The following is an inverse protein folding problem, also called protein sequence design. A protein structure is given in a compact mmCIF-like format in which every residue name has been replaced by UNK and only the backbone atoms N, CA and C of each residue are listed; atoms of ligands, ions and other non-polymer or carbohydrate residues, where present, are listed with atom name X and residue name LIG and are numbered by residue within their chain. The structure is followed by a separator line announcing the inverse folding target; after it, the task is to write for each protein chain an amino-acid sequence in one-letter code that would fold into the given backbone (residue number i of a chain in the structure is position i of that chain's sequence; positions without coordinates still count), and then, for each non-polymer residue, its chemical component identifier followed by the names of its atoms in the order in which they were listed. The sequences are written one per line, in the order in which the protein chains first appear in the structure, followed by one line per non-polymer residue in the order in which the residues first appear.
data_IF_581953125334
#
_entry.id   IF_581953125334
#
_cell.length_a   1.000
_cell.length_b   1.000
_cell.length_c   1.000
_cell.angle_alpha   90.00
_cell.angle_beta   90.00
_cell.angle_gamma   90.00
#
_symmetry.space_group_name_H-M   'P 1'
#
loop_
_entity.id
_entity.type
_entity.pdbx_description
1 polymer ?
#
# COMPACT_ATOMS: atom_id res chain seq x y z
N UNK A 1 27.67 6.22 -4.68
CA UNK A 1 26.56 5.18 -4.81
C UNK A 1 25.35 6.57 -5.03
N UNK A 2 25.38 7.06 -6.10
CA UNK A 2 24.01 8.10 -5.97
C UNK A 2 23.41 7.92 -7.10
N UNK A 3 22.47 6.70 -7.50
CA UNK A 3 21.13 7.08 -8.04
C UNK A 3 20.23 8.17 -7.94
N UNK A 4 20.42 8.95 -8.64
CA UNK A 4 19.32 10.11 -8.90
C UNK A 4 17.93 9.49 -9.54
N UNK A 5 16.80 9.35 -8.67
CA UNK A 5 15.53 8.95 -8.54
C UNK A 5 14.71 10.12 -9.34
N UNK A 6 13.90 9.64 -10.28
CA UNK A 6 13.30 10.86 -11.19
C UNK A 6 11.94 10.45 -10.69
N UNK A 7 10.75 10.89 -10.33
CA UNK A 7 9.40 10.85 -10.15
C UNK A 7 8.47 11.65 -11.28
N UNK A 8 7.42 11.57 -11.80
CA UNK A 8 6.84 11.70 -12.93
C UNK A 8 5.67 12.86 -12.22
N UNK A 9 5.48 13.74 -12.09
CA UNK A 9 4.71 14.76 -11.46
C UNK A 9 2.94 14.08 -12.36
N UNK A 10 3.07 13.76 -13.37
CA UNK A 10 1.77 13.58 -13.87
C UNK A 10 0.78 11.80 -13.61
N UNK A 11 1.98 11.21 -13.01
CA UNK A 11 1.10 9.38 -12.87
C UNK A 11 1.70 9.25 -11.57
N UNK A 12 2.95 9.83 -10.67
CA UNK A 12 3.60 9.21 -9.83
C UNK A 12 4.44 8.29 -9.20
N UNK A 13 5.23 7.91 -10.83
CA UNK A 13 5.75 6.61 -11.14
C UNK A 13 7.45 7.46 -10.68
N UNK A 14 7.88 6.45 -10.00
CA UNK A 14 9.75 6.91 -9.37
C UNK A 14 10.22 5.48 -10.03
N UNK A 15 11.20 6.29 -11.01
CA UNK A 15 12.06 5.38 -11.41
C UNK A 15 13.68 6.10 -11.71
N UNK A 16 14.58 5.19 -11.50
CA UNK A 16 15.35 5.83 -11.67
C UNK A 16 16.07 6.45 -12.82
N UNK A 17 16.89 7.38 -12.95
CA UNK A 17 17.48 7.98 -14.52
C UNK A 17 17.58 7.17 -15.56
N UNK A 18 18.19 6.23 -15.58
CA UNK A 18 18.93 5.23 -16.59
C UNK A 18 17.39 4.32 -17.05
N UNK A 19 16.70 4.18 -16.25
CA UNK A 19 15.20 2.95 -16.20
C UNK A 19 14.39 3.86 -16.97
N UNK A 20 13.86 4.90 -16.48
CA UNK A 20 12.90 5.88 -17.42
C UNK A 20 12.49 5.96 -18.66
N UNK A 21 13.85 5.38 -19.34
CA UNK A 21 14.26 5.15 -20.45
C UNK A 21 13.53 3.69 -21.17
N UNK A 22 13.31 3.19 -20.62
CA UNK A 22 12.71 1.72 -20.72
C UNK A 22 11.36 1.72 -19.98
N UNK A 23 10.32 2.02 -19.52
CA UNK A 23 9.26 2.56 -19.19
C UNK A 23 8.35 2.81 -20.07
N UNK A 24 7.66 1.95 -20.58
CA UNK A 24 6.75 1.99 -21.70
C UNK A 24 6.03 3.37 -21.64
N UNK A 25 5.39 4.19 -22.86
CA UNK A 25 4.44 5.16 -22.81
C UNK A 25 2.94 4.81 -22.53
N UNK A 26 2.77 3.87 -21.31
CA UNK A 26 1.36 3.50 -21.09
C UNK A 26 1.11 4.39 -20.08
N UNK A 27 1.54 5.61 -19.42
CA UNK A 27 1.12 6.29 -18.35
C UNK A 27 0.34 6.60 -18.87
N UNK A 28 -1.18 6.30 -17.73
CA UNK A 28 -2.44 6.88 -17.54
C UNK A 28 -2.50 7.86 -16.30
N UNK A 29 -2.21 9.12 -16.60
CA UNK A 29 -2.42 9.87 -15.34
C UNK A 29 -3.63 10.05 -14.74
N UNK A 30 -4.34 9.30 -13.75
CA UNK A 30 -4.90 10.32 -12.60
C UNK A 30 -5.03 8.87 -11.61
N UNK A 31 -4.11 9.47 -10.61
CA UNK A 31 -4.74 9.37 -9.15
C UNK A 31 -4.08 10.01 -8.22
N UNK A 32 -4.03 11.15 -8.68
CA UNK A 32 -3.36 12.67 -7.63
C UNK A 32 -3.53 12.91 -6.25
N UNK A 33 -3.56 11.65 -5.48
CA UNK A 33 -3.55 11.89 -4.15
C UNK A 33 -3.34 10.69 -3.31
N UNK A 34 -3.03 9.48 -4.13
CA UNK A 34 -2.73 8.12 -3.69
C UNK A 34 -1.49 8.48 -2.71
N UNK A 35 -1.23 8.49 -1.61
CA UNK A 35 -0.48 7.65 -0.57
C UNK A 35 -0.05 6.57 -0.70
N UNK A 36 0.36 5.87 -1.39
CA UNK A 36 0.52 4.35 -1.21
C UNK A 36 1.05 4.42 0.11
N UNK A 37 0.60 3.30 1.12
CA UNK A 37 0.67 2.11 2.53
C UNK A 37 1.15 1.54 2.16
N UNK A 38 1.09 0.69 1.05
CA UNK A 38 2.27 -0.59 0.76
C UNK A 38 3.26 -0.50 -0.21
N UNK A 39 4.63 -1.43 -0.12
CA UNK A 39 5.61 -0.61 -0.44
C UNK A 39 6.33 0.43 -0.74
N UNK A 40 5.35 1.26 0.43
CA UNK A 40 6.67 2.49 0.70
C UNK A 40 7.66 2.13 2.22
N UNK A 41 8.60 2.86 2.35
CA UNK A 41 9.86 3.12 3.29
C UNK A 41 8.78 3.49 4.67
N UNK A 42 8.57 2.52 6.15
CA UNK A 42 7.81 2.32 6.94
C UNK A 42 8.25 3.63 7.70
N UNK A 43 9.68 3.99 8.24
CA UNK A 43 9.87 5.18 8.63
C UNK A 43 9.22 6.62 7.96
N UNK A 44 9.21 6.82 6.67
CA UNK A 44 8.75 7.51 5.84
C UNK A 44 7.28 7.88 5.80
N UNK A 45 5.99 6.66 5.43
CA UNK A 45 5.13 6.19 6.15
C UNK A 45 4.48 7.13 7.18
N UNK A 46 5.23 6.39 8.16
CA UNK A 46 5.00 7.09 10.08
C UNK A 46 5.10 8.19 10.02
N UNK A 47 6.26 8.41 9.61
CA UNK A 47 6.38 10.19 9.90
C UNK A 47 5.78 11.27 8.74
N UNK A 48 5.10 10.62 7.48
CA UNK A 48 4.22 11.44 6.55
C UNK A 48 2.54 11.58 7.35
N UNK A 49 2.59 10.35 8.30
CA UNK A 49 1.61 10.75 9.07
C UNK A 49 0.93 11.12 9.84
N UNK A 50 2.56 11.24 10.85
CA UNK A 50 2.38 11.76 12.48
C UNK A 50 2.29 11.03 13.49
N UNK A 51 2.08 9.48 12.63
CA UNK A 51 1.76 8.32 13.87
C UNK A 51 2.57 7.62 14.34
N UNK A 52 2.57 6.89 15.43
CA UNK A 52 3.75 5.58 16.03
C UNK A 52 3.89 4.53 15.34
N UNK A 53 2.57 4.32 14.27
CA UNK A 53 2.58 3.44 13.67
C UNK A 53 1.90 3.35 12.40
N UNK A 54 1.86 2.44 11.44
CA UNK A 54 0.98 2.47 10.20
C UNK A 54 -0.88 2.15 10.17
N UNK A 55 -1.30 2.78 9.95
CA UNK A 55 -2.33 2.80 10.29
C UNK A 55 -3.37 1.03 10.14
N UNK A 56 -2.56 0.96 8.67
CA UNK A 56 -2.95 -1.01 8.22
C UNK A 56 -2.35 -1.62 9.10
N UNK A 57 -1.79 -1.39 10.73
CA UNK A 57 -1.46 -2.57 11.09
C UNK A 57 -2.67 -2.55 12.24
N UNK A 58 -3.16 -1.66 13.07
CA UNK A 58 -3.93 -1.09 13.79
C UNK A 58 -5.63 -1.51 13.31
N UNK A 59 -5.95 -1.00 12.11
CA UNK A 59 -7.29 -1.39 11.32
C UNK A 59 -7.05 -3.35 10.88
N UNK A 60 -5.64 -3.73 10.60
CA UNK A 60 -6.09 -5.06 10.42
C UNK A 60 -5.89 -5.98 11.65
N UNK A 61 -5.20 -5.50 12.78
CA UNK A 61 -5.36 -6.20 14.58
C UNK A 61 -7.07 -6.20 14.88
N UNK A 62 -7.02 -5.05 14.76
CA UNK A 62 -8.53 -4.66 15.03
C UNK A 62 -9.26 -5.75 14.85
N UNK A 63 -9.13 -6.05 13.27
CA UNK A 63 -10.43 -7.06 12.62
C UNK A 63 -9.99 -8.31 12.80
N UNK A 64 -9.03 -8.92 13.20
CA UNK A 64 -8.24 -10.20 14.07
C UNK A 64 -8.69 -10.52 14.85
N UNK A 65 -8.73 -9.24 15.93
CA UNK A 65 -9.18 -9.65 17.63
C UNK A 65 -10.78 -9.68 17.07
N UNK A 66 -11.29 -9.10 16.20
CA UNK A 66 -12.86 -9.08 16.74
C UNK A 66 -13.51 -10.00 16.52
N UNK A 67 -13.19 -10.72 15.14
CA UNK A 67 -13.67 -12.04 14.35
C UNK A 67 -12.65 -13.14 14.49
N UNK A 68 -11.35 -13.25 14.19
CA UNK A 68 -10.33 -13.96 13.51
C UNK A 68 -9.76 -14.89 15.14
N UNK A 69 -9.95 -14.67 15.87
CA UNK A 69 -9.62 -15.27 17.05
C UNK A 69 -9.78 -17.08 17.30
N UNK A 70 -10.61 -17.13 16.67
CA UNK A 70 -11.32 -18.08 17.09
C UNK A 70 -11.20 -19.33 15.27
N UNK A 71 -10.61 -18.41 14.82
CA UNK A 71 -10.57 -19.43 13.47
C UNK A 71 -9.61 -20.79 13.19
N UNK A 72 -9.61 -21.60 13.07
CA UNK A 72 -8.66 -22.51 12.94
C UNK A 72 -7.61 -21.98 12.09
N UNK A 73 -6.04 -21.88 11.58
CA UNK A 73 -5.26 -22.17 11.54
C UNK A 73 -4.68 -20.29 11.12
N UNK A 74 -5.12 -19.74 11.75
CA UNK A 74 -5.04 -18.16 11.81
C UNK A 74 -3.95 -18.22 11.73
N UNK A 75 -3.18 -16.76 10.59
CA UNK A 75 -1.97 -16.72 10.14
C UNK A 75 -1.03 -17.78 9.36
N UNK A 76 -1.45 -18.76 9.26
CA UNK A 76 -0.61 -20.30 8.69
C UNK A 76 -1.75 -20.79 7.12
N UNK A 77 -3.16 -20.28 7.53
CA UNK A 77 -4.24 -20.85 6.50
C UNK A 77 -4.47 -19.75 5.56
N UNK A 78 -3.95 -19.74 3.85
CA UNK A 78 -3.82 -18.42 3.54
C UNK A 78 -5.19 -18.39 2.46
N UNK A 79 -5.87 -17.13 2.44
CA UNK A 79 -6.81 -16.37 1.65
C UNK A 79 -6.61 -16.72 0.79
N UNK A 80 -7.63 -16.41 -0.33
CA UNK A 80 -7.29 -16.00 -1.87
C UNK A 80 -6.98 -15.12 -2.33
N UNK A 81 -5.79 -15.00 -2.98
CA UNK A 81 -4.84 -14.14 -3.62
C UNK A 81 -5.57 -12.82 -3.98
N UNK A 82 -6.47 -12.90 -4.76
CA UNK A 82 -7.62 -12.09 -5.51
C UNK A 82 -7.81 -10.65 -4.43
N UNK A 83 -8.49 -11.54 -3.00
CA UNK A 83 -9.01 -10.64 -2.09
C UNK A 83 -7.65 -9.78 -1.34
N UNK A 84 -6.69 -10.41 -1.51
CA UNK A 84 -5.59 -10.20 -0.55
C UNK A 84 -5.28 -8.57 -1.41
N UNK A 85 -5.10 -8.96 -2.46
CA UNK A 85 -5.08 -7.33 -3.51
C UNK A 85 -5.97 -6.32 -3.18
N UNK A 86 -6.86 -6.73 -3.06
CA UNK A 86 -8.15 -6.27 -3.07
C UNK A 86 -8.21 -4.89 -1.44
N UNK A 87 -7.52 -5.98 -1.01
CA UNK A 87 -7.70 -5.70 0.87
C UNK A 87 -6.76 -4.32 0.64
N UNK A 88 -5.40 -4.50 -0.25
CA UNK A 88 -3.94 -3.95 -0.21
C UNK A 88 -4.13 -2.61 -1.18
N UNK A 89 -4.99 -2.36 -2.44
CA UNK A 89 -5.71 -1.50 -2.51
C UNK A 89 -6.59 -0.31 -2.28
N UNK A 90 -7.42 -1.04 -1.42
CA UNK A 90 -8.13 -0.58 -0.41
C UNK A 90 -7.50 0.37 0.40
N UNK A 91 -6.55 0.22 0.78
CA UNK A 91 -5.79 1.03 2.12
C UNK A 91 -4.79 2.08 1.15
N UNK A 92 -4.42 1.45 -0.16
CA UNK A 92 -3.43 2.50 -0.93
C UNK A 92 -4.61 3.81 -1.46
N UNK A 93 -5.77 3.48 -1.51
CA UNK A 93 -6.44 4.43 -1.73
C UNK A 93 -6.98 5.28 -0.64
N UNK A 94 -6.62 4.78 0.51
CA UNK A 94 -7.12 5.67 1.68
C UNK A 94 -8.72 5.16 1.80
N UNK A 95 -8.63 4.39 1.78
CA UNK A 95 -10.12 3.14 2.08
C UNK A 95 -9.71 2.65 3.20
N UNK A 96 -11.28 2.32 4.25
CA UNK A 96 -11.29 2.11 5.43
C UNK A 96 -11.77 0.68 5.08
N UNK A 97 -10.92 -1.13 5.77
CA UNK A 97 -11.53 -2.17 5.53
C UNK A 97 -12.98 -2.90 6.63
N UNK A 98 -13.51 -1.23 6.84
CA UNK A 98 -14.70 -1.97 7.60
C UNK A 98 -15.90 -1.44 6.74
N UNK A 99 -16.11 -1.12 5.60
CA UNK A 99 -17.51 -1.46 4.92
C UNK A 99 -17.97 -2.84 3.81
N UNK A 100 -17.02 -3.58 3.65
CA UNK A 100 -17.22 -4.74 2.75
C UNK A 100 -16.44 -6.22 3.31
N UNK A 101 -16.99 -6.47 4.56
CA UNK A 101 -16.43 -7.48 4.64
C UNK A 101 -17.31 -8.10 6.34
#
# INVERSE_FOLDING_TARGET
LSSTTQSSLDCGLNVHKQCSKLVPSDCQPDLRRIKKVFSCDLTTLVKAHNTPRPMVLDMCIREIEQRGLTSEGLYRVSGFTEHIEDVRLAFDRGGCILLEM
#
